data_IF_176537175016
#
_entry.id   IF_176537175016
#
_cell.length_a   1.000
_cell.length_b   1.000
_cell.length_c   1.000
_cell.angle_alpha   90.00
_cell.angle_beta   90.00
_cell.angle_gamma   90.00
#
_symmetry.space_group_name_H-M   'P 1'
#
loop_
_entity.id
_entity.type
_entity.pdbx_description
1 polymer ?
#
# COMPACT_ATOMS: atom_id res chain seq x y z
N UNK A 1 -121.83 -30.59 111.49
CA UNK A 1 -121.64 -30.92 110.03
C UNK A 1 -120.54 -30.00 109.27
N UNK A 2 -120.53 -28.72 109.86
CA UNK A 2 -120.29 -27.96 109.19
C UNK A 2 -118.31 -27.84 109.13
N UNK A 3 -117.61 -28.83 110.00
CA UNK A 3 -115.90 -28.95 110.39
C UNK A 3 -116.19 -30.20 108.77
N UNK A 4 -117.17 -30.67 108.23
CA UNK A 4 -116.25 -31.78 107.42
C UNK A 4 -116.43 -31.41 105.93
N UNK A 5 -117.04 -29.79 105.63
CA UNK A 5 -116.85 -29.14 104.68
C UNK A 5 -117.47 -30.43 103.68
N UNK A 6 -117.53 -29.73 102.10
CA UNK A 6 -118.00 -30.03 101.26
C UNK A 6 -119.73 -30.93 100.94
N UNK A 7 -120.75 -29.70 102.49
CA UNK A 7 -121.91 -29.49 101.78
C UNK A 7 -122.75 -31.23 102.83
N UNK A 8 -121.62 -31.37 103.19
CA UNK A 8 -121.78 -31.90 105.10
C UNK A 8 -123.19 -31.62 105.85
N UNK A 9 -124.24 -32.04 105.48
CA UNK A 9 -125.48 -31.94 106.70
C UNK A 9 -125.78 -32.96 107.43
N UNK A 10 -126.53 -32.31 108.29
CA UNK A 10 -126.98 -33.59 109.30
C UNK A 10 -128.45 -32.95 109.59
N UNK A 11 -130.00 -33.45 109.17
CA UNK A 11 -130.90 -33.16 109.46
C UNK A 11 -131.77 -34.01 109.66
N UNK A 12 -133.13 -33.70 110.73
CA UNK A 12 -134.11 -34.90 110.86
C UNK A 12 -133.61 -36.50 110.72
N UNK A 13 -132.40 -36.69 111.68
CA UNK A 13 -131.84 -38.03 111.71
C UNK A 13 -130.67 -38.91 110.67
N UNK A 14 -130.70 -38.40 109.25
CA UNK A 14 -130.53 -38.77 108.13
C UNK A 14 -129.34 -37.76 107.86
N UNK A 15 -128.08 -37.96 107.65
CA UNK A 15 -127.02 -37.71 107.09
C UNK A 15 -126.75 -37.48 105.49
N UNK A 16 -126.66 -36.65 105.38
CA UNK A 16 -126.33 -36.05 103.73
C UNK A 16 -124.65 -36.09 103.63
N UNK A 17 -124.16 -37.26 102.91
CA UNK A 17 -122.74 -37.18 102.32
C UNK A 17 -121.89 -35.72 101.73
N UNK A 18 -120.76 -35.38 102.65
CA UNK A 18 -120.18 -34.55 101.71
C UNK A 18 -119.69 -34.78 99.94
N UNK A 19 -119.53 -33.37 99.52
CA UNK A 19 -119.17 -34.45 98.08
C UNK A 19 -118.21 -32.72 97.85
N UNK A 20 -116.97 -33.04 97.67
CA UNK A 20 -115.80 -32.08 97.59
C UNK A 20 -115.57 -32.03 96.17
N UNK A 21 -115.52 -30.44 95.83
CA UNK A 21 -114.95 -30.29 93.94
C UNK A 21 -113.50 -30.26 94.33
N UNK A 22 -112.75 -30.46 93.33
CA UNK A 22 -111.19 -29.91 93.32
C UNK A 22 -110.68 -30.00 91.65
N UNK A 23 -110.23 -29.46 91.50
CA UNK A 23 -109.53 -29.38 90.02
C UNK A 23 -108.39 -30.19 89.94
N UNK A 24 -108.17 -31.17 88.97
CA UNK A 24 -107.71 -32.31 88.87
C UNK A 24 -106.65 -32.42 87.41
N UNK A 25 -105.66 -32.50 87.18
CA UNK A 25 -104.97 -32.65 85.90
C UNK A 25 -105.71 -33.85 85.37
N UNK A 26 -105.95 -33.85 84.11
CA UNK A 26 -106.11 -35.07 83.29
C UNK A 26 -104.80 -36.10 82.90
N UNK A 27 -104.68 -37.27 82.50
CA UNK A 27 -103.70 -38.07 83.17
C UNK A 27 -102.62 -37.77 81.96
N UNK A 28 -102.65 -37.22 81.01
CA UNK A 28 -102.42 -36.71 79.41
C UNK A 28 -101.46 -35.65 79.65
N UNK A 29 -102.02 -34.75 81.25
CA UNK A 29 -101.69 -33.38 81.27
C UNK A 29 -101.98 -32.60 80.65
N UNK A 30 -103.36 -31.94 79.32
CA UNK A 30 -103.56 -31.52 78.81
C UNK A 30 -104.69 -30.61 79.09
N UNK A 31 -105.37 -31.26 80.78
CA UNK A 31 -106.54 -30.14 80.73
C UNK A 31 -106.98 -30.25 82.48
N UNK A 32 -107.35 -29.40 82.26
CA UNK A 32 -107.53 -29.08 83.83
C UNK A 32 -109.15 -29.39 84.28
N UNK A 33 -109.45 -30.36 84.96
CA UNK A 33 -110.70 -30.62 84.91
C UNK A 33 -111.67 -30.65 86.60
N UNK A 34 -112.76 -30.32 86.68
CA UNK A 34 -113.81 -30.27 87.99
C UNK A 34 -113.76 -31.28 88.48
N UNK A 35 -113.64 -32.44 89.35
CA UNK A 35 -113.97 -33.90 89.64
C UNK A 35 -114.57 -33.63 91.13
N UNK A 36 -115.72 -34.59 91.61
CA UNK A 36 -116.23 -34.48 92.47
C UNK A 36 -116.13 -35.65 93.16
N UNK A 37 -115.56 -35.56 94.95
CA UNK A 37 -115.56 -36.68 95.29
C UNK A 37 -116.32 -36.82 96.80
N UNK A 38 -116.58 -37.78 97.37
CA UNK A 38 -117.36 -38.08 98.26
C UNK A 38 -116.60 -37.97 99.99
N UNK A 39 -115.29 -38.35 99.68
CA UNK A 39 -114.79 -38.15 100.57
C UNK A 39 -113.40 -37.32 100.56
N UNK A 40 -112.99 -36.77 101.80
CA UNK A 40 -111.64 -35.73 101.81
C UNK A 40 -110.72 -36.73 101.46
N UNK A 41 -110.53 -37.96 101.70
CA UNK A 41 -109.68 -38.81 101.02
C UNK A 41 -109.36 -39.21 99.87
N UNK A 42 -110.53 -39.44 98.77
CA UNK A 42 -110.55 -39.30 97.74
C UNK A 42 -110.25 -38.46 96.70
N UNK A 43 -110.69 -37.23 97.52
CA UNK A 43 -110.17 -35.67 96.97
C UNK A 43 -108.86 -35.36 97.09
N UNK A 44 -108.19 -35.44 97.94
CA UNK A 44 -106.71 -35.86 98.23
C UNK A 44 -105.59 -36.86 97.35
N UNK A 45 -106.02 -37.76 97.49
CA UNK A 45 -105.88 -39.05 96.20
C UNK A 45 -106.17 -38.26 94.48
N UNK A 46 -106.98 -37.62 94.35
CA UNK A 46 -107.59 -36.70 93.20
C UNK A 46 -106.12 -35.62 93.26
N UNK A 47 -106.22 -34.96 94.18
CA UNK A 47 -105.02 -34.20 94.12
C UNK A 47 -103.39 -34.53 93.63
N UNK A 48 -103.77 -35.45 94.46
CA UNK A 48 -102.26 -37.01 94.04
C UNK A 48 -101.69 -37.52 93.06
N UNK A 49 -102.92 -37.66 92.04
CA UNK A 49 -103.24 -38.06 91.50
C UNK A 49 -102.47 -36.74 89.94
N UNK A 50 -103.51 -35.63 90.23
CA UNK A 50 -102.60 -34.26 89.45
C UNK A 50 -101.14 -33.95 89.54
N UNK A 51 -101.02 -33.96 91.05
CA UNK A 51 -99.17 -33.86 90.97
C UNK A 51 -98.66 -35.03 90.18
N UNK A 52 -99.27 -36.12 90.21
CA UNK A 52 -98.42 -37.13 89.29
C UNK A 52 -98.43 -36.76 87.68
N UNK A 53 -99.23 -36.59 87.19
CA UNK A 53 -99.50 -36.45 85.76
C UNK A 53 -98.55 -35.18 85.43
N UNK A 54 -99.34 -33.87 86.69
CA UNK A 54 -98.33 -32.85 86.25
C UNK A 54 -96.69 -33.18 86.28
N UNK A 55 -96.34 -33.77 87.33
CA UNK A 55 -94.66 -34.28 87.01
C UNK A 55 -94.54 -35.02 85.95
N UNK A 56 -95.45 -35.77 85.34
CA UNK A 56 -94.79 -36.73 84.30
C UNK A 56 -95.01 -35.59 82.67
N UNK A 57 -95.88 -34.95 83.06
CA UNK A 57 -95.40 -33.87 81.72
C UNK A 57 -94.58 -32.74 81.51
N UNK A 58 -94.37 -32.08 83.40
CA UNK A 58 -93.17 -31.43 82.73
C UNK A 58 -91.71 -32.31 82.83
N UNK A 59 -91.54 -33.47 82.87
CA UNK A 59 -90.45 -34.92 83.10
C UNK A 59 -90.44 -34.98 81.74
N UNK A 60 -91.60 -34.79 80.55
CA UNK A 60 -92.09 -34.96 79.41
C UNK A 60 -91.07 -33.65 78.55
N UNK A 61 -91.99 -32.75 78.88
CA UNK A 61 -90.89 -31.41 78.51
C UNK A 61 -89.88 -30.73 78.21
N UNK A 62 -89.29 -31.53 79.69
CA UNK A 62 -87.86 -31.18 80.10
C UNK A 62 -86.94 -32.57 79.21
N UNK A 63 -87.34 -33.68 79.16
CA UNK A 63 -87.02 -35.06 77.84
C UNK A 63 -87.46 -34.15 76.53
N UNK A 64 -88.22 -33.79 76.07
CA UNK A 64 -88.58 -33.15 74.80
C UNK A 64 -87.13 -32.21 74.62
N UNK A 65 -87.39 -31.20 75.42
CA UNK A 65 -86.25 -30.29 75.27
C UNK A 65 -84.75 -30.38 75.16
N UNK A 66 -84.25 -31.58 76.25
CA UNK A 66 -83.03 -32.27 76.22
C UNK A 66 -83.07 -32.84 74.92
N UNK A 67 -83.63 -33.97 74.37
CA UNK A 67 -83.82 -34.41 72.98
C UNK A 67 -83.04 -33.61 71.85
N UNK A 68 -83.88 -31.85 72.05
CA UNK A 68 -83.95 -30.72 70.79
C UNK A 68 -82.49 -29.95 71.54
N UNK A 69 -81.66 -30.22 71.98
CA UNK A 69 -81.15 -29.69 72.41
C UNK A 69 -79.91 -30.45 72.09
N UNK A 70 -80.06 -31.99 72.41
CA UNK A 70 -78.78 -32.97 71.82
C UNK A 70 -79.07 -33.07 70.32
N UNK A 71 -80.23 -32.48 69.64
CA UNK A 71 -80.17 -32.75 68.24
C UNK A 71 -79.29 -31.11 67.77
N UNK A 72 -79.56 -30.33 68.14
CA UNK A 72 -78.52 -28.67 67.80
C UNK A 72 -77.87 -28.90 67.96
N UNK A 73 -76.67 -29.53 69.13
CA UNK A 73 -75.51 -29.80 69.59
C UNK A 73 -74.81 -30.97 68.78
N UNK A 74 -75.81 -32.00 68.24
CA UNK A 74 -75.33 -33.06 67.22
C UNK A 74 -75.20 -32.43 66.27
N UNK A 75 -76.14 -31.94 65.67
CA UNK A 75 -76.56 -31.04 64.12
C UNK A 75 -75.19 -30.01 63.76
N UNK A 76 -74.32 -29.48 65.14
CA UNK A 76 -73.84 -28.21 64.89
C UNK A 76 -72.72 -28.56 64.16
N UNK A 77 -72.19 -27.48 63.10
CA UNK A 77 -70.92 -27.92 61.77
C UNK A 77 -70.16 -26.84 62.08
N UNK A 78 -69.84 -26.57 63.25
CA UNK A 78 -69.07 -25.74 63.82
C UNK A 78 -68.36 -26.06 64.90
N UNK A 79 -67.59 -26.70 65.52
CA UNK A 79 -67.33 -26.83 66.86
C UNK A 79 -65.84 -26.74 67.40
N UNK A 80 -65.73 -26.41 68.60
CA UNK A 80 -63.90 -26.07 68.96
C UNK A 80 -63.65 -27.16 70.18
N UNK A 81 -62.63 -27.79 69.16
CA UNK A 81 -62.01 -29.24 70.12
C UNK A 81 -61.65 -28.66 71.22
N UNK A 82 -61.86 -29.35 72.71
CA UNK A 82 -61.52 -28.60 74.14
C UNK A 82 -60.25 -28.66 74.57
N UNK A 83 -59.77 -29.68 73.94
CA UNK A 83 -58.33 -30.08 74.31
C UNK A 83 -57.01 -29.23 73.20
N UNK A 84 -57.37 -29.65 71.82
CA UNK A 84 -56.57 -28.53 70.67
C UNK A 84 -56.88 -26.88 70.92
N UNK A 85 -57.93 -26.55 71.12
CA UNK A 85 -58.56 -25.45 70.81
C UNK A 85 -58.72 -24.83 69.29
N UNK A 86 -58.54 -25.88 68.58
CA UNK A 86 -58.70 -25.37 67.15
C UNK A 86 -60.58 -25.69 66.88
N UNK A 87 -60.92 -24.90 65.78
CA UNK A 87 -62.15 -25.00 65.31
C UNK A 87 -62.21 -25.78 63.84
N UNK A 88 -62.93 -26.55 64.42
CA UNK A 88 -63.33 -27.80 63.31
C UNK A 88 -64.25 -26.86 62.26
N UNK A 89 -64.80 -27.05 60.72
CA UNK A 89 -65.83 -26.85 60.22
C UNK A 89 -66.33 -28.17 59.78
N UNK A 90 -67.18 -28.59 60.43
CA UNK A 90 -68.09 -30.20 59.66
C UNK A 90 -66.80 -31.38 59.96
N UNK A 91 -66.20 -31.47 60.72
CA UNK A 91 -65.26 -32.69 61.06
C UNK A 91 -65.64 -33.71 61.99
N UNK A 92 -66.89 -33.73 62.25
CA UNK A 92 -67.79 -34.85 62.36
C UNK A 92 -68.40 -34.83 61.63
N UNK A 93 -68.94 -34.24 60.61
CA UNK A 93 -69.53 -35.00 59.53
C UNK A 93 -69.41 -35.26 58.03
N UNK A 94 -70.01 -36.05 57.54
CA UNK A 94 -69.41 -37.03 56.08
C UNK A 94 -68.73 -35.60 54.86
N UNK A 95 -68.08 -35.77 53.90
CA UNK A 95 -67.76 -34.67 53.19
C UNK A 95 -66.40 -34.70 52.93
N UNK A 96 -66.18 -33.62 51.61
CA UNK A 96 -64.74 -33.23 51.30
C UNK A 96 -64.64 -31.95 50.74
N UNK A 97 -65.81 -31.14 51.11
CA UNK A 97 -65.95 -29.64 50.86
C UNK A 97 -66.80 -28.78 51.73
N UNK A 98 -66.47 -27.85 51.88
CA UNK A 98 -67.23 -26.49 52.63
C UNK A 98 -67.13 -25.50 51.41
N UNK A 99 -68.47 -24.72 51.12
CA UNK A 99 -68.88 -23.75 50.34
C UNK A 99 -69.57 -22.46 51.28
N UNK A 100 -69.12 -21.44 50.97
CA UNK A 100 -68.66 -20.13 51.36
C UNK A 100 -70.02 -18.99 50.45
N UNK A 101 -70.12 -19.82 49.74
CA UNK A 101 -71.70 -19.51 48.50
C UNK A 101 -72.38 -18.98 49.81
N UNK A 102 -73.35 -17.59 48.99
CA UNK A 102 -74.52 -16.86 49.85
C UNK A 102 -76.07 -17.85 49.15
N UNK A 103 -77.04 -17.30 49.40
CA UNK A 103 -78.13 -18.03 49.32
C UNK A 103 -78.22 -18.02 47.68
N UNK A 104 -77.87 -17.12 46.60
CA UNK A 104 -77.57 -16.59 45.06
C UNK A 104 -76.61 -17.52 44.49
N UNK A 105 -75.58 -18.19 45.65
CA UNK A 105 -74.65 -18.75 44.61
C UNK A 105 -73.37 -18.17 44.83
N UNK A 106 -73.24 -16.76 44.74
CA UNK A 106 -72.15 -16.05 44.76
C UNK A 106 -71.12 -16.03 45.80
N UNK A 107 -70.13 -16.24 45.49
CA UNK A 107 -68.66 -16.10 46.21
C UNK A 107 -68.36 -15.18 47.09
N UNK A 108 -67.96 -15.40 48.52
CA UNK A 108 -67.80 -14.63 49.52
C UNK A 108 -66.26 -14.24 49.75
N UNK A 109 -65.76 -13.31 49.70
CA UNK A 109 -64.33 -12.79 50.49
C UNK A 109 -64.18 -13.96 52.05
N UNK A 110 -62.88 -14.94 51.74
CA UNK A 110 -62.31 -15.28 53.05
C UNK A 110 -61.42 -14.16 53.69
N UNK A 111 -61.63 -13.43 54.68
CA UNK A 111 -60.57 -12.37 55.63
C UNK A 111 -60.09 -13.07 56.46
N UNK A 112 -58.99 -12.56 57.50
CA UNK A 112 -58.25 -12.85 58.55
C UNK A 112 -57.53 -14.21 58.58
N UNK A 113 -57.01 -14.49 56.88
CA UNK A 113 -56.41 -15.66 56.62
C UNK A 113 -54.86 -15.70 56.81
N UNK A 114 -54.18 -16.09 58.05
CA UNK A 114 -53.18 -16.11 58.11
C UNK A 114 -52.14 -16.45 57.33
N UNK A 115 -51.18 -16.05 56.83
CA UNK A 115 -50.30 -16.53 55.34
C UNK A 115 -49.65 -17.73 55.67
N UNK A 116 -50.33 -18.54 54.95
CA UNK A 116 -49.68 -20.08 55.57
C UNK A 116 -48.42 -20.76 54.69
N UNK A 117 -48.06 -22.08 55.83
CA UNK A 117 -46.73 -22.19 55.58
C UNK A 117 -46.60 -22.76 54.11
N UNK A 118 -44.74 -22.12 53.24
CA UNK A 118 -44.84 -22.79 52.41
C UNK A 118 -44.09 -23.72 51.92
N UNK A 119 -44.47 -24.96 52.02
CA UNK A 119 -43.69 -26.26 52.10
C UNK A 119 -44.26 -26.97 51.15
N UNK A 120 -43.61 -28.14 50.81
CA UNK A 120 -43.88 -29.13 49.55
C UNK A 120 -45.32 -29.76 50.03
N UNK A 121 -45.65 -29.89 51.24
CA UNK A 121 -46.64 -30.93 51.95
C UNK A 121 -47.46 -30.19 52.69
N UNK A 122 -47.73 -28.47 52.91
CA UNK A 122 -48.62 -27.78 53.54
C UNK A 122 -49.89 -27.87 52.67
N UNK A 123 -51.02 -27.95 53.26
CA UNK A 123 -52.67 -27.65 53.34
C UNK A 123 -52.88 -26.62 53.96
N UNK A 124 -51.94 -25.54 54.23
CA UNK A 124 -52.48 -24.52 54.94
C UNK A 124 -53.46 -23.60 53.54
N UNK A 125 -53.92 -22.26 53.85
CA UNK A 125 -54.39 -21.32 52.73
C UNK A 125 -53.37 -20.20 52.57
N UNK A 126 -53.20 -20.28 51.32
CA UNK A 126 -52.14 -18.93 50.87
C UNK A 126 -53.32 -17.58 51.13
N UNK A 127 -52.84 -16.54 51.09
CA UNK A 127 -53.28 -15.48 51.29
C UNK A 127 -52.90 -14.46 50.04
N UNK A 128 -53.62 -13.55 49.95
CA UNK A 128 -53.19 -12.16 49.14
C UNK A 128 -51.87 -11.53 49.16
N UNK A 129 -51.13 -11.81 50.23
CA UNK A 129 -50.01 -10.96 50.60
C UNK A 129 -48.57 -12.35 49.87
N UNK A 130 -49.11 -13.05 49.86
CA UNK A 130 -48.06 -14.23 49.85
C UNK A 130 -48.28 -14.36 47.77
N UNK A 131 -49.42 -14.67 47.11
CA UNK A 131 -49.69 -14.67 45.68
C UNK A 131 -49.06 -13.07 45.21
N UNK A 132 -49.39 -11.88 46.11
CA UNK A 132 -48.77 -10.75 45.71
C UNK A 132 -47.33 -10.74 45.40
N UNK A 133 -46.57 -11.33 46.26
CA UNK A 133 -44.84 -11.40 46.37
C UNK A 133 -44.46 -12.10 44.93
N UNK A 134 -45.12 -13.73 45.11
CA UNK A 134 -44.63 -14.22 44.19
C UNK A 134 -44.68 -13.52 42.34
N UNK A 135 -46.11 -12.74 42.46
CA UNK A 135 -46.66 -12.20 41.43
C UNK A 135 -45.29 -11.06 41.47
N UNK A 136 -44.73 -10.43 42.08
CA UNK A 136 -43.81 -9.22 41.86
C UNK A 136 -42.50 -9.85 41.35
N UNK A 137 -42.18 -11.24 41.78
CA UNK A 137 -41.18 -11.30 41.65
C UNK A 137 -41.50 -11.82 40.04
N UNK A 138 -42.06 -12.48 39.40
CA UNK A 138 -42.68 -13.18 38.19
C UNK A 138 -42.56 -11.80 37.28
N UNK A 139 -43.08 -10.54 37.55
CA UNK A 139 -42.67 -8.98 37.62
C UNK A 139 -40.94 -8.49 36.68
N UNK A 140 -40.80 -8.80 37.85
CA UNK A 140 -38.93 -8.41 38.07
C UNK A 140 -38.61 -9.82 37.36
N UNK A 141 -39.00 -11.17 36.57
CA UNK A 141 -37.97 -12.10 35.85
C UNK A 141 -38.76 -11.05 34.38
N UNK A 142 -39.82 -11.11 34.29
CA UNK A 142 -40.29 -10.77 33.07
C UNK A 142 -39.69 -9.43 32.30
N UNK A 143 -39.15 -8.27 33.50
CA UNK A 143 -38.30 -7.39 33.17
C UNK A 143 -36.93 -7.42 32.78
N UNK A 144 -36.53 -8.37 33.52
CA UNK A 144 -34.95 -8.78 33.51
C UNK A 144 -34.93 -9.73 31.67
N UNK A 145 -35.49 -10.95 31.77
CA UNK A 145 -35.64 -11.28 29.95
C UNK A 145 -35.75 -10.21 29.15
N UNK A 146 -37.03 -9.69 29.53
CA UNK A 146 -36.68 -8.09 28.37
C UNK A 146 -35.35 -7.07 27.86
N UNK A 147 -34.78 -7.02 29.42
CA UNK A 147 -33.55 -6.33 29.02
C UNK A 147 -32.34 -7.16 28.64
N UNK A 148 -32.60 -8.70 28.96
CA UNK A 148 -31.49 -9.56 28.38
C UNK A 148 -31.88 -9.41 26.91
N UNK A 149 -33.10 -9.68 26.47
CA UNK A 149 -33.58 -9.69 24.86
C UNK A 149 -32.65 -8.13 24.55
N UNK A 150 -33.37 -7.14 24.94
CA UNK A 150 -33.06 -5.99 24.48
C UNK A 150 -31.00 -6.24 24.13
N UNK A 151 -30.55 -6.33 25.52
CA UNK A 151 -29.00 -5.79 24.87
C UNK A 151 -28.61 -7.32 24.14
N UNK A 152 -28.91 -8.06 24.22
CA UNK A 152 -28.87 -9.64 23.33
C UNK A 152 -29.07 -8.71 21.44
N UNK A 153 -30.11 -8.42 20.96
CA UNK A 153 -30.36 -7.85 19.85
C UNK A 153 -29.33 -6.23 19.36
N UNK A 154 -29.17 -5.46 20.98
CA UNK A 154 -28.27 -4.21 20.52
C UNK A 154 -26.81 -4.78 20.70
N UNK A 155 -26.21 -5.91 20.91
CA UNK A 155 -24.86 -6.12 20.92
C UNK A 155 -24.42 -6.97 19.69
N UNK A 156 -25.60 -7.67 19.29
CA UNK A 156 -25.57 -8.50 17.95
C UNK A 156 -25.95 -7.44 16.99
N UNK A 157 -26.48 -6.24 16.72
CA UNK A 157 -26.59 -5.44 15.93
C UNK A 157 -27.59 -5.96 14.80
N UNK A 158 -27.57 -5.03 13.43
CA UNK A 158 -27.34 -6.21 11.96
C UNK A 158 -29.72 -5.66 12.16
N UNK A 159 -29.83 -5.05 12.81
CA UNK A 159 -31.53 -4.64 13.17
C UNK A 159 -31.95 -5.99 13.65
N UNK A 160 -31.62 -7.58 14.49
CA UNK A 160 -31.60 -7.97 14.78
C UNK A 160 -32.56 -7.99 16.07
N UNK A 161 -33.98 -9.08 16.12
CA UNK A 161 -35.08 -8.91 16.93
C UNK A 161 -35.02 -10.12 17.95
N UNK A 162 -34.16 -10.40 19.19
CA UNK A 162 -33.89 -11.84 19.81
C UNK A 162 -35.26 -12.07 20.33
N UNK A 163 -35.87 -11.28 21.05
CA UNK A 163 -37.56 -11.11 21.20
C UNK A 163 -38.41 -12.06 20.07
N UNK A 164 -38.63 -11.49 18.92
CA UNK A 164 -39.50 -12.12 18.23
C UNK A 164 -38.70 -12.70 16.96
N UNK A 165 -37.41 -13.08 17.37
CA UNK A 165 -36.99 -14.24 16.66
C UNK A 165 -36.31 -13.75 14.98
N UNK A 166 -35.95 -12.13 14.96
CA UNK A 166 -35.43 -11.58 13.97
C UNK A 166 -33.95 -11.86 13.73
N UNK A 167 -33.40 -12.42 12.77
CA UNK A 167 -31.53 -12.22 12.91
C UNK A 167 -31.37 -11.07 12.02
N UNK A 168 -30.12 -10.90 12.92
CA UNK A 168 -29.18 -9.84 12.15
C UNK A 168 -28.70 -9.86 10.82
N UNK A 169 -28.81 -8.94 10.38
CA UNK A 169 -28.26 -8.79 8.93
C UNK A 169 -27.05 -7.69 8.55
N UNK A 170 -25.62 -8.21 8.69
CA UNK A 170 -24.82 -8.07 8.13
C UNK A 170 -24.31 -7.78 6.44
N UNK A 171 -23.63 -6.54 5.71
CA UNK A 171 -23.45 -6.32 4.57
C UNK A 171 -21.75 -6.35 4.80
N UNK A 172 -20.94 -6.88 3.92
CA UNK A 172 -19.81 -7.37 3.75
C UNK A 172 -19.32 -6.97 2.00
N UNK A 173 -18.69 -6.48 1.60
CA UNK A 173 -18.61 -6.46 0.20
C UNK A 173 -20.02 -6.36 -0.82
N UNK A 174 -21.25 -6.30 0.19
CA UNK A 174 -22.40 -5.62 -0.70
C UNK A 174 -23.30 -7.17 -0.64
N UNK A 175 -22.72 -8.36 0.28
CA UNK A 175 -23.18 -9.44 0.36
C UNK A 175 -23.62 -9.53 2.02
N UNK A 176 -25.19 -9.60 1.72
CA UNK A 176 -25.74 -10.51 3.07
C UNK A 176 -25.66 -11.10 3.73
N UNK A 177 -25.57 -11.01 5.09
CA UNK A 177 -25.21 -12.40 5.87
C UNK A 177 -26.08 -12.22 7.45
N UNK A 178 -26.53 -13.35 7.65
CA UNK A 178 -27.33 -13.49 8.73
C UNK A 178 -27.05 -13.66 10.21
N UNK A 179 -25.73 -13.97 10.43
CA UNK A 179 -24.97 -14.00 11.45
C UNK A 179 -23.35 -13.83 11.11
N UNK A 180 -22.93 -14.03 12.48
CA UNK A 180 -21.53 -13.61 12.57
C UNK A 180 -20.93 -13.88 12.50
N UNK A 181 -20.28 -15.13 12.69
CA UNK A 181 -20.29 -16.33 12.13
C UNK A 181 -19.76 -16.58 10.29
N UNK A 182 -20.88 -15.88 9.72
CA UNK A 182 -20.91 -16.00 8.10
C UNK A 182 -20.60 -14.46 7.69
N UNK A 183 -20.56 -13.39 8.54
CA UNK A 183 -19.66 -11.83 8.31
C UNK A 183 -18.56 -11.97 8.10
N UNK A 184 -18.21 -12.68 8.97
CA UNK A 184 -17.02 -12.81 9.57
C UNK A 184 -16.12 -13.80 8.68
N UNK A 185 -17.00 -14.38 8.05
CA UNK A 185 -15.83 -15.75 6.69
C UNK A 185 -16.50 -15.01 5.23
N UNK A 186 -17.18 -14.06 5.50
CA UNK A 186 -17.20 -13.39 3.98
C UNK A 186 -16.01 -12.10 4.25
N UNK A 187 -15.56 -11.64 5.15
CA UNK A 187 -14.48 -10.53 5.88
C UNK A 187 -13.16 -11.67 5.36
N UNK A 188 -12.91 -12.48 5.47
CA UNK A 188 -11.86 -13.39 5.78
C UNK A 188 -11.92 -13.80 4.05
N UNK A 189 -12.80 -14.00 3.64
CA UNK A 189 -12.43 -14.12 1.97
C UNK A 189 -12.29 -12.95 1.34
N UNK A 190 -12.44 -11.95 1.33
CA UNK A 190 -12.55 -10.39 1.23
C UNK A 190 -10.17 -9.97 1.08
N UNK A 191 -10.67 -10.34 2.51
CA UNK A 191 -8.81 -10.26 2.70
C UNK A 191 -8.23 -11.28 2.19
N UNK A 192 -8.49 -12.34 2.02
CA UNK A 192 -7.90 -13.59 0.96
C UNK A 192 -7.99 -12.74 -0.04
N UNK A 193 -8.74 -12.67 -0.73
CA UNK A 193 -8.53 -12.14 -2.09
C UNK A 193 -7.85 -11.04 -2.29
N UNK A 194 -7.58 -10.31 -1.43
CA UNK A 194 -7.19 -8.73 -1.21
C UNK A 194 -5.57 -9.39 -1.14
N UNK A 195 -4.99 -10.27 -0.57
CA UNK A 195 -3.98 -11.00 -0.44
C UNK A 195 -3.25 -11.13 -1.68
N UNK A 196 -4.00 -12.49 -2.32
CA UNK A 196 -4.22 -12.57 -3.70
C UNK A 196 -3.66 -11.21 -4.69
N UNK A 197 -4.53 -10.38 -4.97
CA UNK A 197 -4.15 -9.22 -5.88
C UNK A 197 -3.23 -8.45 -5.44
N UNK A 198 -2.84 -8.12 -4.43
CA UNK A 198 -1.80 -7.83 -3.99
C UNK A 198 -0.41 -8.42 -4.40
N UNK A 199 -0.51 -9.95 -4.12
CA UNK A 199 0.53 -10.61 -4.65
C UNK A 199 1.07 -11.03 -6.29
N UNK A 200 -0.13 -10.51 -7.07
CA UNK A 200 0.14 -10.32 -8.31
C UNK A 200 0.60 -9.33 -8.49
N UNK A 201 0.07 -8.46 -7.98
CA UNK A 201 0.48 -6.81 -8.57
C UNK A 201 1.76 -6.71 -8.36
N UNK A 202 2.42 -6.96 -6.89
CA UNK A 202 3.97 -7.27 -6.64
C UNK A 202 4.90 -8.00 -7.63
N UNK A 203 4.29 -9.67 -7.98
CA UNK A 203 5.08 -10.02 -8.71
C UNK A 203 4.99 -9.50 -10.44
N UNK A 204 3.42 -8.19 -10.85
CA UNK A 204 4.07 -7.81 -11.82
C UNK A 204 4.56 -6.58 -12.13
N UNK A 205 4.80 -6.37 -11.10
CA UNK A 205 6.13 -5.02 -10.74
C UNK A 205 7.16 -5.57 -10.74
N UNK A 206 7.63 -6.02 -9.78
CA UNK A 206 9.13 -7.03 -10.07
C UNK A 206 9.37 -7.51 -11.10
N UNK A 207 8.67 -8.40 -12.28
CA UNK A 207 8.86 -8.50 -13.38
C UNK A 207 8.88 -7.30 -14.48
N UNK A 208 8.24 -6.22 -14.81
CA UNK A 208 8.04 -4.90 -15.43
C UNK A 208 9.46 -4.35 -14.93
N UNK A 209 10.02 -4.48 -13.43
CA UNK A 209 11.04 -4.15 -13.37
C UNK A 209 12.37 -4.60 -13.69
N UNK A 210 12.13 -5.95 -13.69
CA UNK A 210 13.42 -6.67 -14.25
C UNK A 210 13.79 -6.63 -15.63
N UNK A 211 12.48 -6.18 -16.64
CA UNK A 211 12.67 -6.58 -17.73
C UNK A 211 12.53 -4.86 -18.39
N UNK A 212 12.14 -3.58 -17.96
CA UNK A 212 12.30 -2.68 -18.46
C UNK A 212 13.59 -1.56 -17.61
N UNK A 213 14.22 -2.13 -16.43
CA UNK A 213 14.90 -1.55 -15.66
C UNK A 213 16.73 -1.48 -16.28
N UNK A 214 17.32 -0.41 -16.03
CA UNK A 214 19.32 -0.98 -16.24
C UNK A 214 19.58 -1.02 -15.10
N UNK A 215 19.24 -3.02 -14.68
CA UNK A 215 20.24 -3.38 -13.70
C UNK A 215 21.70 -3.59 -13.14
N UNK A 216 21.85 -3.30 -11.93
CA UNK A 216 23.44 -4.02 -11.64
C UNK A 216 23.30 -5.73 -12.02
N UNK A 217 24.51 -6.02 -12.78
CA UNK A 217 24.57 -7.55 -12.88
C UNK A 217 25.95 -7.52 -11.60
N UNK A 218 25.85 -8.53 -11.34
CA UNK A 218 26.81 -9.22 -9.98
C UNK A 218 27.91 -9.92 -10.77
N UNK A 219 27.59 -10.82 -11.85
CA UNK A 219 28.32 -11.38 -12.61
C UNK A 219 29.34 -10.36 -13.72
N UNK A 220 29.24 -8.98 -13.90
CA UNK A 220 29.62 -8.46 -14.40
C UNK A 220 30.39 -7.26 -13.82
N UNK A 221 29.75 -6.75 -12.71
CA UNK A 221 30.15 -5.70 -11.41
C UNK A 221 30.12 -4.65 -12.73
N UNK A 222 28.92 -4.33 -12.58
CA UNK A 222 28.32 -2.96 -13.58
C UNK A 222 26.90 -2.99 -14.13
N UNK A 223 26.48 -1.72 -14.01
CA UNK A 223 24.91 -1.77 -14.70
C UNK A 223 24.86 -1.94 -15.50
N UNK A 224 24.13 -3.29 -16.65
CA UNK A 224 24.53 -3.32 -17.67
C UNK A 224 23.18 -3.38 -18.88
N UNK A 225 23.68 -2.64 -20.04
CA UNK A 225 22.48 -1.75 -20.88
C UNK A 225 21.78 -3.17 -22.26
N UNK A 226 21.70 -3.96 -21.49
CA UNK A 226 21.09 -5.31 -22.41
C UNK A 226 19.34 -4.98 -22.39
N UNK A 227 19.08 -5.33 -23.62
CA UNK A 227 17.21 -5.40 -23.16
C UNK A 227 16.75 -6.58 -24.01
N UNK A 228 15.78 -7.40 -23.82
CA UNK A 228 15.00 -8.09 -24.74
C UNK A 228 14.24 -9.01 -24.08
N UNK A 229 13.89 -10.80 -24.60
CA UNK A 229 13.47 -11.42 -23.50
C UNK A 229 14.61 -12.31 -22.82
N UNK A 230 14.53 -13.61 -21.97
CA UNK A 230 15.25 -13.81 -21.34
C UNK A 230 16.28 -14.90 -22.14
N UNK A 231 16.95 -14.91 -22.16
CA UNK A 231 18.37 -15.92 -23.16
C UNK A 231 18.55 -15.07 -24.98
N UNK A 232 17.65 -14.03 -25.08
CA UNK A 232 17.89 -12.99 -26.31
C UNK A 232 18.03 -12.00 -25.58
N UNK A 233 18.80 -11.41 -25.23
CA UNK A 233 19.16 -10.06 -24.55
C UNK A 233 19.96 -9.45 -25.33
N UNK A 234 20.21 -8.13 -25.80
CA UNK A 234 20.87 -7.78 -26.70
C UNK A 234 21.32 -6.31 -26.36
N UNK A 235 22.84 -5.58 -26.50
CA UNK A 235 23.09 -4.54 -26.01
C UNK A 235 21.83 -3.27 -26.94
N UNK A 236 21.96 -2.17 -26.27
CA UNK A 236 20.80 -0.98 -25.98
C UNK A 236 21.49 0.00 -26.16
N UNK A 237 20.88 0.98 -27.22
CA UNK A 237 21.36 2.37 -26.59
C UNK A 237 21.02 3.41 -25.57
N UNK A 238 21.85 4.28 -24.95
CA UNK A 238 21.61 4.79 -23.83
C UNK A 238 21.55 6.33 -24.73
N UNK A 239 20.38 6.80 -24.68
CA UNK A 239 20.11 7.82 -25.29
C UNK A 239 19.53 8.90 -24.15
N UNK A 240 19.41 10.14 -25.21
CA UNK A 240 18.87 11.66 -23.85
C UNK A 240 19.64 12.01 -22.85
N UNK A 241 20.85 11.50 -23.04
CA UNK A 241 22.51 11.92 -22.38
C UNK A 241 22.68 13.15 -22.47
N UNK A 242 22.83 14.41 -21.17
CA UNK A 242 23.71 15.16 -21.22
C UNK A 242 24.56 15.37 -21.39
N UNK A 243 25.57 16.10 -22.05
CA UNK A 243 26.88 15.55 -22.80
C UNK A 243 27.70 16.59 -21.12
N UNK A 244 28.51 15.44 -21.27
CA UNK A 244 29.83 14.67 -20.36
C UNK A 244 30.64 16.15 -19.87
N UNK A 245 31.17 16.21 -19.34
CA UNK A 245 32.19 17.18 -18.55
C UNK A 245 33.41 15.97 -19.32
N UNK A 246 34.67 17.02 -20.50
CA UNK A 246 35.73 16.53 -20.88
C UNK A 246 37.03 16.83 -19.99
N UNK A 247 37.26 16.39 -19.09
CA UNK A 247 38.42 16.56 -17.92
C UNK A 247 38.74 16.10 -17.40
N UNK A 248 40.52 15.49 -17.12
CA UNK A 248 41.07 14.35 -16.59
C UNK A 248 40.21 13.61 -16.03
N UNK A 249 39.81 14.08 -14.75
CA UNK A 249 38.89 13.42 -13.76
C UNK A 249 37.41 12.93 -13.37
N UNK A 250 37.02 13.79 -15.22
CA UNK A 250 35.61 13.59 -15.42
C UNK A 250 34.91 11.71 -14.92
N UNK A 251 33.85 11.73 -14.80
CA UNK A 251 33.73 10.05 -14.81
C UNK A 251 31.82 10.03 -15.41
N UNK A 252 32.01 11.27 -15.95
CA UNK A 252 30.39 11.47 -17.08
C UNK A 252 30.83 10.67 -18.38
N UNK A 253 29.52 10.30 -18.58
CA UNK A 253 29.18 9.59 -20.18
C UNK A 253 29.23 10.46 -20.85
N UNK A 254 29.97 9.99 -21.94
CA UNK A 254 30.45 11.04 -23.08
C UNK A 254 29.28 10.88 -24.36
N UNK A 255 28.58 11.82 -24.95
CA UNK A 255 27.38 11.32 -26.06
C UNK A 255 28.09 11.92 -27.35
N UNK A 256 27.03 11.27 -28.23
CA UNK A 256 27.66 11.23 -29.87
C UNK A 256 27.62 12.49 -30.61
N UNK A 257 27.14 13.61 -29.50
CA UNK A 257 27.58 14.94 -30.35
C UNK A 257 28.63 15.47 -29.84
N UNK A 258 29.52 15.48 -28.81
CA UNK A 258 30.66 15.40 -28.06
C UNK A 258 31.86 14.45 -28.65
N UNK A 259 31.87 13.36 -29.00
CA UNK A 259 32.37 12.57 -30.03
C UNK A 259 32.92 13.05 -31.57
N UNK A 260 31.50 13.81 -32.11
CA UNK A 260 31.00 14.32 -33.59
C UNK A 260 32.12 15.66 -33.71
N UNK A 261 31.80 16.08 -32.26
CA UNK A 261 32.60 17.55 -32.33
C UNK A 261 33.95 17.56 -32.21
N UNK A 262 34.67 16.67 -31.58
CA UNK A 262 36.24 16.15 -31.73
C UNK A 262 36.40 15.73 -33.17
N UNK A 263 36.19 14.97 -33.75
CA UNK A 263 36.10 14.18 -34.98
C UNK A 263 36.16 15.69 -35.93
N UNK A 264 35.37 16.38 -35.78
CA UNK A 264 35.11 17.94 -37.21
C UNK A 264 36.45 18.83 -36.51
N UNK A 265 36.59 19.33 -35.67
CA UNK A 265 37.51 19.73 -34.90
C UNK A 265 38.95 19.30 -35.31
N UNK A 266 39.07 17.57 -35.31
CA UNK A 266 40.41 17.19 -35.86
C UNK A 266 40.31 16.92 -37.88
N UNK A 267 39.24 16.98 -38.28
CA UNK A 267 39.16 16.86 -39.41
C UNK A 267 39.70 18.23 -40.06
N UNK A 268 38.93 19.11 -39.42
CA UNK A 268 39.70 21.05 -40.15
C UNK A 268 41.26 21.08 -39.88
N UNK A 269 41.84 20.58 -38.76
CA UNK A 269 43.24 20.84 -38.59
C UNK A 269 44.09 19.77 -40.05
N UNK A 270 43.79 19.06 -40.48
CA UNK A 270 43.80 18.54 -41.21
C UNK A 270 44.18 19.32 -42.52
N UNK A 271 43.18 19.81 -42.75
CA UNK A 271 42.58 20.41 -43.94
C UNK A 271 42.45 19.60 -45.54
N UNK A 272 43.05 19.97 -46.67
CA UNK A 272 43.05 19.09 -48.27
C UNK A 272 41.01 18.59 -47.99
N UNK A 273 40.39 18.77 -47.88
CA UNK A 273 38.46 18.55 -48.05
C UNK A 273 38.63 17.14 -46.65
N UNK A 274 39.82 17.36 -45.89
CA UNK A 274 39.44 16.13 -44.33
C UNK A 274 37.78 16.45 -43.44
N UNK A 275 36.83 14.88 -43.70
CA UNK A 275 35.97 15.74 -43.19
C UNK A 275 35.11 14.10 -42.44
N UNK A 276 34.18 14.86 -41.12
CA UNK A 276 33.83 13.46 -40.66
C UNK A 276 32.40 13.99 -41.00
N UNK A 277 31.90 13.41 -41.42
CA UNK A 277 30.29 12.88 -41.81
C UNK A 277 29.41 11.85 -41.38
N UNK A 278 28.25 11.87 -41.28
CA UNK A 278 27.54 10.53 -41.51
C UNK A 278 27.78 9.51 -40.76
N UNK A 279 28.87 9.84 -39.67
CA UNK A 279 29.61 8.49 -38.57
C UNK A 279 30.83 8.02 -39.54
N UNK A 280 31.32 8.62 -40.64
CA UNK A 280 32.18 8.09 -41.44
C UNK A 280 33.79 9.22 -41.48
N UNK A 281 34.78 8.45 -41.75
CA UNK A 281 35.47 9.65 -42.07
C UNK A 281 36.39 10.13 -43.74
N UNK A 282 36.52 10.92 -44.01
CA UNK A 282 37.35 11.07 -45.01
C UNK A 282 38.90 11.68 -45.43
N UNK A 283 39.65 10.88 -45.86
CA UNK A 283 41.03 11.34 -45.93
C UNK A 283 40.97 13.26 -46.29
N UNK A 284 41.90 13.38 -46.08
CA UNK A 284 42.66 14.61 -46.87
C UNK A 284 42.82 14.05 -47.77
N UNK A 285 42.97 15.15 -48.74
CA UNK A 285 43.45 15.25 -49.98
C UNK A 285 44.67 16.21 -50.31
N UNK A 286 45.86 16.35 -50.48
CA UNK A 286 46.81 17.24 -50.74
C UNK A 286 47.24 17.19 -52.22
N UNK A 287 47.20 18.36 -52.69
CA UNK A 287 47.98 18.70 -54.25
C UNK A 287 49.25 19.18 -54.44
N UNK A 288 50.41 18.50 -54.33
CA UNK A 288 51.68 18.90 -54.39
C UNK A 288 52.31 19.17 -55.66
N UNK A 289 52.56 20.17 -56.24
CA UNK A 289 53.61 20.48 -57.26
C UNK A 289 55.06 19.81 -57.00
N UNK A 290 55.35 18.92 -57.84
CA UNK A 290 56.54 18.42 -57.95
C UNK A 290 57.44 19.06 -59.15
N UNK A 291 58.70 19.08 -58.75
CA UNK A 291 59.60 19.40 -59.89
C UNK A 291 60.87 18.11 -60.18
N UNK A 292 61.23 17.92 -60.73
CA UNK A 292 61.76 17.24 -61.63
C UNK A 292 63.77 17.03 -61.56
N UNK A 293 64.77 16.81 -61.58
CA UNK A 293 66.10 16.82 -61.91
C UNK A 293 66.14 17.58 -63.20
N UNK A 294 64.97 17.59 -64.40
CA UNK A 294 65.81 18.29 -65.60
C UNK A 294 64.48 19.44 -65.78
N UNK A 295 63.97 20.06 -64.64
CA UNK A 295 63.15 21.15 -64.60
C UNK A 295 61.62 20.95 -65.23
N UNK A 296 61.26 19.69 -65.10
CA UNK A 296 59.25 19.79 -65.26
C UNK A 296 59.16 19.68 -64.15
N UNK A 297 57.44 20.11 -64.38
CA UNK A 297 56.78 19.67 -62.97
C UNK A 297 55.55 19.05 -63.26
N UNK A 298 54.88 18.36 -62.18
CA UNK A 298 53.91 17.62 -62.22
C UNK A 298 53.20 17.63 -60.86
N UNK A 299 52.05 17.60 -61.16
CA UNK A 299 51.08 17.88 -59.87
C UNK A 299 50.71 16.01 -59.31
N UNK A 300 51.20 15.58 -57.76
CA UNK A 300 50.73 14.32 -57.52
C UNK A 300 49.65 14.57 -56.63
N UNK A 301 48.92 13.80 -55.78
CA UNK A 301 48.41 14.11 -55.09
C UNK A 301 48.22 12.78 -53.95
N UNK A 302 48.16 13.41 -52.79
CA UNK A 302 48.57 12.78 -51.29
C UNK A 302 47.55 12.52 -50.34
N UNK A 303 47.19 11.57 -49.99
CA UNK A 303 45.76 11.46 -48.93
C UNK A 303 46.14 11.96 -47.63
N UNK A 304 47.75 11.95 -47.03
CA UNK A 304 48.12 12.15 -45.75
C UNK A 304 49.18 13.17 -45.45
N UNK A 305 49.47 13.66 -44.61
CA UNK A 305 50.07 14.77 -44.33
C UNK A 305 51.73 13.76 -44.73
N UNK A 306 52.31 13.24 -44.06
CA UNK A 306 53.70 12.42 -44.31
C UNK A 306 53.75 12.21 -45.66
N UNK A 307 53.06 11.68 -46.49
CA UNK A 307 53.69 11.90 -48.15
C UNK A 307 53.19 12.91 -48.82
N UNK A 308 52.51 13.53 -48.86
CA UNK A 308 52.28 15.16 -49.38
C UNK A 308 53.68 15.50 -48.87
N UNK A 309 54.10 15.40 -47.43
CA UNK A 309 56.01 15.96 -47.42
C UNK A 309 56.47 15.69 -47.77
N UNK A 310 56.40 14.07 -47.89
CA UNK A 310 58.07 13.29 -48.76
C UNK A 310 57.66 13.75 -50.25
N UNK A 311 56.57 13.85 -50.88
CA UNK A 311 56.52 14.71 -51.98
C UNK A 311 57.08 16.15 -52.39
N UNK A 312 56.90 17.42 -50.87
CA UNK A 312 57.55 18.28 -51.76
C UNK A 312 58.84 18.23 -51.16
N UNK A 313 59.45 17.36 -50.53
CA UNK A 313 60.64 16.73 -50.03
C UNK A 313 61.81 16.75 -51.56
N UNK A 314 60.76 15.64 -52.37
CA UNK A 314 61.00 14.71 -53.40
C UNK A 314 61.44 16.01 -54.84
N UNK A 315 60.27 17.65 -54.75
CA UNK A 315 60.31 18.33 -55.42
C UNK A 315 61.91 19.01 -54.97
N UNK A 316 62.00 19.23 -53.38
CA UNK A 316 63.50 19.96 -53.30
C UNK A 316 64.64 19.55 -54.02
N UNK A 317 64.39 18.22 -53.84
CA UNK A 317 66.08 17.18 -54.25
C UNK A 317 66.05 17.61 -55.87
N UNK A 318 64.96 17.28 -56.72
CA UNK A 318 64.84 17.64 -57.93
C UNK A 318 65.72 19.12 -58.39
N UNK A 319 64.90 20.02 -57.51
CA UNK A 319 65.10 21.75 -58.01
C UNK A 319 66.57 21.67 -57.48
N UNK A 320 66.89 20.72 -56.48
CA UNK A 320 68.79 21.37 -56.30
C UNK A 320 69.31 20.43 -57.38
N UNK A 321 68.94 19.13 -57.80
CA UNK A 321 69.41 18.84 -59.32
C UNK A 321 69.51 19.22 -60.11
N UNK A 322 68.44 19.78 -60.35
CA UNK A 322 68.27 20.97 -61.69
C UNK A 322 69.77 22.12 -61.58
N UNK A 323 69.24 22.78 -60.40
CA UNK A 323 70.50 23.97 -59.98
C UNK A 323 71.69 23.30 -60.08
N UNK A 324 71.89 22.32 -59.42
CA UNK A 324 73.68 21.41 -59.55
C UNK A 324 74.10 21.46 -60.90
N UNK A 325 72.72 21.36 -61.93
CA UNK A 325 73.11 20.65 -63.56
C UNK A 325 73.57 22.17 -63.85
N UNK A 326 72.21 23.25 -64.21
CA UNK A 326 72.81 24.70 -64.26
C UNK A 326 74.26 24.97 -63.86
N UNK A 327 74.30 24.94 -62.49
CA UNK A 327 75.82 25.31 -62.47
C UNK A 327 77.02 24.81 -63.14
N UNK A 328 76.97 23.12 -63.06
CA UNK A 328 77.65 22.92 -63.85
C UNK A 328 78.07 22.87 -65.13
N UNK A 329 76.87 23.48 -66.00
CA UNK A 329 76.62 23.50 -67.27
C UNK A 329 77.41 25.08 -67.48
N UNK A 330 77.05 26.44 -66.35
CA UNK A 330 78.03 27.47 -66.46
C UNK A 330 79.88 27.27 -66.04
N UNK A 331 79.84 26.71 -65.71
CA UNK A 331 81.08 25.79 -65.05
C UNK A 331 81.70 25.44 -66.28
N UNK A 332 81.30 24.27 -66.98
CA UNK A 332 81.63 23.62 -68.22
C UNK A 332 82.11 24.99 -69.38
N UNK A 333 80.96 25.73 -69.50
CA UNK A 333 81.18 26.90 -70.25
C UNK A 333 81.99 27.54 -70.17
N UNK A 334 82.09 28.20 -69.17
CA UNK A 334 83.44 29.18 -68.58
C UNK A 334 84.87 28.21 -68.61
N UNK A 335 85.08 26.74 -68.18
CA UNK A 335 86.15 26.36 -68.40
C UNK A 335 86.50 26.58 -69.50
N UNK A 336 85.18 26.21 -70.78
CA UNK A 336 85.38 26.30 -72.59
C UNK A 336 85.90 27.58 -72.70
N UNK A 337 85.36 28.57 -72.04
CA UNK A 337 85.68 30.37 -72.32
C UNK A 337 87.41 30.33 -72.22
N UNK A 338 87.54 29.88 -70.93
CA UNK A 338 88.82 30.22 -70.35
C UNK A 338 89.79 29.62 -70.85
N UNK A 339 89.39 28.09 -71.73
CA UNK A 339 90.55 27.21 -72.29
C UNK A 339 91.02 27.20 -74.17
N UNK A 340 89.48 27.76 -74.40
CA UNK A 340 89.76 28.72 -76.42
C UNK A 340 89.95 29.90 -75.97
N UNK A 341 90.19 30.71 -74.85
CA UNK A 341 91.00 31.96 -75.07
C UNK A 341 92.33 32.14 -75.46
N UNK A 342 92.48 32.38 -76.79
CA UNK A 342 93.34 32.34 -77.50
C UNK A 342 94.81 33.39 -76.82
N UNK A 343 93.99 34.66 -75.93
CA UNK A 343 95.07 35.24 -74.91
C UNK A 343 94.86 35.15 -73.57
N UNK A 344 96.16 34.71 -73.11
CA UNK A 344 96.52 34.11 -71.75
C UNK A 344 97.53 34.94 -71.23
N UNK A 345 97.55 35.49 -69.84
CA UNK A 345 98.80 35.64 -69.15
C UNK A 345 99.07 33.95 -68.67
N UNK A 346 100.56 34.08 -69.29
CA UNK A 346 101.18 32.35 -68.36
C UNK A 346 101.35 32.99 -66.69
N UNK A 347 100.82 31.93 -65.88
CA UNK A 347 100.79 32.60 -64.09
C UNK A 347 102.45 32.01 -63.75
N UNK A 348 103.49 31.87 -64.53
CA UNK A 348 104.47 31.49 -64.02
C UNK A 348 105.39 33.02 -64.61
N UNK A 349 105.49 33.03 -65.60
CA UNK A 349 106.35 33.95 -66.43
C UNK A 349 105.71 35.50 -66.02
N UNK A 350 104.59 35.54 -66.43
CA UNK A 350 103.14 36.62 -66.15
C UNK A 350 103.55 37.15 -67.46
N UNK A 351 103.98 36.58 -68.64
CA UNK A 351 103.89 36.86 -69.82
C UNK A 351 102.71 36.76 -70.42
N UNK A 352 101.78 37.59 -71.13
CA UNK A 352 101.14 37.44 -72.03
C UNK A 352 101.31 36.97 -73.28
N UNK A 353 100.92 35.78 -73.50
CA UNK A 353 100.83 34.96 -75.10
C UNK A 353 99.43 35.03 -75.89
N UNK A 354 100.02 34.21 -76.88
CA UNK A 354 98.64 34.94 -77.83
C UNK A 354 98.68 33.50 -78.90
N UNK A 355 97.97 32.85 -78.78
CA UNK A 355 97.72 31.70 -80.07
C UNK A 355 98.86 30.37 -79.45
N UNK A 356 99.57 30.56 -78.01
CA UNK A 356 100.46 29.80 -77.89
C UNK A 356 100.80 28.18 -78.04
N UNK A 357 99.14 27.84 -77.55
CA UNK A 357 98.57 26.33 -77.69
C UNK A 357 98.02 26.22 -78.69
N UNK A 358 97.75 27.03 -79.81
CA UNK A 358 97.29 26.46 -81.01
C UNK A 358 98.11 26.55 -82.47
N UNK A 359 97.47 26.06 -83.23
CA UNK A 359 98.57 26.11 -84.34
C UNK A 359 98.53 27.20 -85.53
N UNK A 360 99.24 27.64 -86.23
CA UNK A 360 99.48 29.22 -86.66
C UNK A 360 100.88 29.29 -86.98
N UNK A 361 100.72 30.44 -88.39
CA UNK A 361 101.93 31.35 -88.22
C UNK A 361 101.84 32.76 -88.15
N UNK A 362 100.46 33.01 -88.06
CA UNK A 362 100.01 34.66 -88.56
C UNK A 362 99.32 35.43 -87.21
N UNK A 363 99.37 36.19 -86.54
CA UNK A 363 98.35 36.93 -85.72
C UNK A 363 98.34 38.71 -86.81
N UNK A 364 96.87 38.37 -87.59
CA UNK A 364 96.41 39.66 -87.83
C UNK A 364 95.81 40.23 -87.01
N UNK A 365 96.15 41.29 -86.98
CA UNK A 365 95.71 42.35 -85.99
C UNK A 365 94.69 43.48 -86.97
N UNK A 366 94.56 43.13 -88.00
CA UNK A 366 93.63 44.08 -89.01
C UNK A 366 92.00 44.42 -87.98
N UNK A 367 91.55 45.60 -88.42
CA UNK A 367 89.98 45.27 -88.05
C UNK A 367 88.91 45.05 -88.96
N UNK A 368 87.88 44.92 -88.83
CA UNK A 368 86.72 44.11 -89.28
C UNK A 368 86.83 44.78 -90.68
N UNK A 369 87.18 46.13 -90.99
CA UNK A 369 87.77 46.47 -92.55
C UNK A 369 88.48 46.06 -93.22
N UNK A 370 89.80 45.08 -92.43
CA UNK A 370 90.95 44.76 -93.04
C UNK A 370 91.89 45.96 -93.06
N UNK A 371 91.46 47.33 -92.38
CA UNK A 371 92.69 47.70 -91.78
C UNK A 371 93.96 47.84 -91.19
N UNK A 372 95.04 48.10 -91.17
CA UNK A 372 96.06 48.07 -90.49
C UNK A 372 95.77 48.42 -89.09
N UNK A 373 96.01 47.56 -87.89
CA UNK A 373 96.01 48.69 -86.81
C UNK A 373 97.47 49.05 -86.33
N UNK A 374 97.72 50.17 -85.68
CA UNK A 374 98.66 50.45 -84.36
C UNK A 374 98.85 49.82 -83.80
N UNK A 375 100.27 48.76 -83.38
CA UNK A 375 100.20 47.97 -82.43
C UNK A 375 101.08 49.01 -81.49
N UNK A 376 100.99 49.80 -80.35
CA UNK A 376 101.75 50.46 -79.45
C UNK A 376 101.91 49.85 -77.87
N UNK A 377 103.50 50.43 -77.17
CA UNK A 377 103.53 49.94 -76.02
C UNK A 377 104.57 48.86 -76.17
N UNK A 378 105.07 48.68 -77.44
CA UNK A 378 106.46 47.46 -78.11
C UNK A 378 107.60 48.23 -77.42
N UNK A 379 107.48 47.53 -76.60
CA UNK A 379 109.40 47.44 -75.53
C UNK A 379 110.65 47.46 -76.55
N UNK A 380 111.35 48.30 -76.77
CA UNK A 380 112.89 47.66 -77.81
C UNK A 380 113.36 46.12 -77.90
N UNK A 381 113.54 45.90 -78.77
CA UNK A 381 113.90 44.00 -79.19
C UNK A 381 115.06 44.16 -78.77
N UNK A 382 115.21 43.16 -77.35
CA UNK A 382 116.69 42.60 -77.07
C UNK A 382 117.10 41.13 -77.72
N UNK A 383 115.92 40.62 -78.46
CA UNK A 383 116.38 39.24 -78.87
C UNK A 383 115.75 39.17 -80.74
N UNK A 384 116.38 38.19 -81.42
CA UNK A 384 116.17 38.24 -82.78
C UNK A 384 114.82 37.69 -83.20
N UNK A 385 113.75 37.76 -82.45
CA UNK A 385 112.59 37.60 -82.70
C UNK A 385 111.91 38.26 -82.00
N UNK A 386 111.64 39.50 -81.51
CA UNK A 386 111.28 40.44 -80.92
C UNK A 386 110.23 41.36 -81.69
N UNK A 387 109.43 41.91 -81.59
CA UNK A 387 109.10 42.95 -83.04
C UNK A 387 109.86 44.45 -82.45
N UNK A 388 110.55 44.74 -83.56
CA UNK A 388 111.34 46.05 -82.98
C UNK A 388 110.14 47.61 -82.97
N UNK A 389 110.75 48.36 -81.99
CA UNK A 389 109.88 49.41 -82.25
C UNK A 389 110.29 50.72 -82.95
N UNK A 390 109.67 51.64 -83.27
CA UNK A 390 110.13 52.56 -83.96
C UNK A 390 111.57 53.19 -83.34
N UNK A 391 111.63 53.59 -82.17
CA UNK A 391 112.80 54.43 -81.53
C UNK A 391 114.04 53.46 -82.25
N UNK A 392 113.95 52.26 -82.21
CA UNK A 392 114.99 51.24 -82.47
C UNK A 392 115.48 51.12 -83.71
N UNK A 393 114.05 51.38 -84.95
CA UNK A 393 114.73 51.16 -85.91
C UNK A 393 115.49 52.30 -86.33
N UNK A 394 114.49 53.55 -85.74
CA UNK A 394 115.37 55.00 -86.31
C UNK A 394 116.74 55.32 -85.52
N UNK A 395 117.00 54.26 -84.12
CA UNK A 395 118.31 54.40 -84.01
C UNK A 395 119.58 52.98 -84.74
N UNK A 396 119.03 52.13 -85.10
CA UNK A 396 119.58 51.49 -86.21
C UNK A 396 119.80 52.22 -87.56
N UNK A 397 118.82 52.85 -87.96
CA UNK A 397 119.61 53.61 -89.19
C UNK A 397 120.40 54.97 -88.71
N UNK A 398 120.11 55.34 -87.47
CA UNK A 398 121.48 56.10 -87.42
C UNK A 398 123.11 55.58 -87.03
N UNK A 399 122.64 54.62 -86.08
CA UNK A 399 124.15 54.18 -86.48
C UNK A 399 124.76 53.44 -87.75
N UNK A 400 123.82 53.29 -88.77
CA UNK A 400 124.24 52.86 -89.83
C UNK A 400 125.06 53.72 -90.54
N UNK A 401 123.99 55.00 -90.31
CA UNK A 401 124.18 56.13 -90.73
C UNK A 401 125.79 57.09 -90.01
N UNK A 402 126.17 56.62 -89.43
CA UNK A 402 127.47 56.80 -88.78
C UNK A 402 128.20 56.01 -88.73
N UNK A 403 127.94 54.94 -89.28
CA UNK A 403 129.17 53.82 -90.07
C UNK A 403 129.67 54.23 -91.20
N UNK A 404 128.59 54.98 -91.87
CA UNK A 404 129.03 55.06 -93.27
C UNK A 404 130.08 56.20 -93.23
N UNK A 405 130.28 57.38 -92.20
CA UNK A 405 131.02 58.68 -92.35
C UNK A 405 132.54 58.36 -91.44
N UNK A 406 133.16 58.26 -92.10
CA UNK A 406 134.80 57.74 -92.15
C UNK A 406 135.09 59.18 -91.38
N UNK A 407 135.71 58.75 -90.09
CA UNK A 407 136.35 60.48 -89.05
C UNK A 407 137.77 60.76 -90.13
N UNK A 408 137.80 61.70 -90.63
CA UNK A 408 138.88 62.28 -90.98
C UNK A 408 139.58 62.60 -90.11
#
# INVERSE_FOLDING_TARGET
ASYFGGGAEYKEGKWAAPNFKVNTVSADGDKVEEQSYKTVAEAFAGVGSSFTNLHNEVTNAVTNINNQINQVVGDSLVKQDDKTHVIAVGGEKNGTKVTFANTDGAARTLTGVKAGELTETSTDAVNGSQLFATNQNVTTVTNDLKTVSDNTSKYLGGGSDVLKGVAPTYTVEGKSYQSVADAFGGVDHSFTELHKEIKQNTNEVSENVKQNALLWSDNDNAFVATHGTEGDKKNSKITSLANGSVTKDSTDAITGSQLYSMNNTLASYFGGGAKYENGEWAAPTFKVTQFSGDGKSSEETYNNVADAFGGVNSSFKGLHNEMTNAVTNINNQISQVVSDSLVKQDATTNLITIGKEVAGSEVNIANKDKEDRTLSGVKAAEKGNEAVNKEQFDKGLKDLSNSLQSED
#
